data_IF_371080758033
#
_entry.id   IF_371080758033
#
_cell.length_a   1.000
_cell.length_b   1.000
_cell.length_c   1.000
_cell.angle_alpha   90.00
_cell.angle_beta   90.00
_cell.angle_gamma   90.00
#
_symmetry.space_group_name_H-M   'P 1'
#
loop_
_entity.id
_entity.type
_entity.pdbx_description
1 polymer ?
#
# COMPACT_ATOMS: atom_id res chain seq x y z
N UNK A 1 3.67 19.94 2.74
CA UNK A 1 5.27 19.03 3.27
C UNK A 1 4.79 17.39 2.97
N UNK A 2 2.71 16.76 3.09
CA UNK A 2 2.86 15.60 2.78
C UNK A 2 2.98 15.73 1.06
N UNK A 3 3.21 16.43 0.10
CA UNK A 3 3.49 15.98 -1.39
C UNK A 3 4.56 15.93 -1.28
N UNK A 4 5.76 16.28 -0.50
CA UNK A 4 7.10 15.93 -0.86
C UNK A 4 7.46 14.47 -0.30
N UNK A 5 7.03 13.87 0.65
CA UNK A 5 6.84 12.85 1.15
C UNK A 5 6.52 11.76 0.37
N UNK A 6 5.30 12.02 -0.50
CA UNK A 6 4.91 11.15 -1.31
C UNK A 6 6.05 10.94 -2.57
N UNK A 7 6.46 12.10 -2.78
CA UNK A 7 7.32 12.01 -3.99
C UNK A 7 8.83 11.61 -3.51
N UNK A 8 9.39 11.72 -2.18
CA UNK A 8 10.12 10.54 -1.57
C UNK A 8 10.09 9.27 -1.49
N UNK A 9 8.83 8.77 -1.18
CA UNK A 9 8.67 7.64 -0.84
C UNK A 9 8.71 6.74 -2.36
N UNK A 10 7.90 7.74 -3.09
CA UNK A 10 7.90 6.93 -4.34
C UNK A 10 9.53 6.16 -4.82
N UNK A 11 10.17 6.46 -4.84
CA UNK A 11 11.66 6.13 -5.23
C UNK A 11 12.09 4.59 -5.10
N UNK A 12 11.59 4.46 -3.65
CA UNK A 12 11.44 2.82 -3.74
C UNK A 12 11.14 1.68 -4.96
N UNK A 13 10.17 2.36 -5.49
CA UNK A 13 9.94 1.85 -6.95
C UNK A 13 11.11 1.89 -8.12
N UNK A 14 11.22 2.96 -7.75
CA UNK A 14 12.73 3.24 -8.88
C UNK A 14 13.74 2.23 -8.80
N UNK A 15 13.77 2.23 -7.02
CA UNK A 15 15.19 1.26 -6.51
C UNK A 15 15.00 -0.11 -6.54
N UNK A 16 13.60 -0.22 -6.45
CA UNK A 16 13.28 -1.78 -6.86
C UNK A 16 13.02 -2.10 -8.15
N UNK A 17 12.51 -1.75 -9.20
CA UNK A 17 12.68 -1.75 -10.66
C UNK A 17 14.37 -1.81 -11.38
N UNK A 18 15.29 -0.76 -10.60
CA UNK A 18 16.75 -1.19 -11.11
C UNK A 18 17.11 -2.51 -10.38
N UNK A 19 17.11 -2.74 -9.38
CA UNK A 19 17.56 -3.87 -8.87
C UNK A 19 17.20 -5.37 -9.51
N UNK A 20 15.81 -4.87 -9.86
CA UNK A 20 14.98 -6.52 -10.85
C UNK A 20 15.84 -6.11 -12.38
N UNK A 21 16.37 -5.60 -12.82
CA UNK A 21 16.73 -5.01 -14.13
C UNK A 21 16.03 -4.43 -14.52
N UNK A 22 14.88 -3.30 -14.37
CA UNK A 22 14.82 -2.79 -15.27
C UNK A 22 12.70 -3.26 -15.12
N UNK A 23 12.47 -4.21 -14.35
CA UNK A 23 11.37 -5.20 -14.39
C UNK A 23 10.17 -4.89 -13.37
N UNK A 24 8.89 -4.95 -13.15
CA UNK A 24 7.90 -4.50 -12.19
C UNK A 24 8.35 -5.94 -11.40
N UNK A 25 7.93 -5.95 -10.13
CA UNK A 25 7.60 -7.19 -9.45
C UNK A 25 6.67 -7.94 -10.11
N UNK A 26 6.29 -9.43 -9.74
CA UNK A 26 5.05 -9.60 -9.52
C UNK A 26 4.19 -9.55 -8.24
N UNK A 27 4.52 -9.38 -6.90
CA UNK A 27 3.96 -9.29 -5.77
C UNK A 27 4.72 -7.80 -5.13
N UNK A 28 3.69 -6.84 -4.63
CA UNK A 28 3.95 -5.83 -3.84
C UNK A 28 3.41 -5.79 -2.74
N UNK A 29 3.92 -6.46 -1.58
CA UNK A 29 3.17 -6.11 -0.25
C UNK A 29 3.82 -5.26 0.50
N UNK A 30 2.91 -4.85 1.14
CA UNK A 30 3.17 -3.35 2.13
C UNK A 30 2.24 -3.48 2.63
N UNK A 31 3.16 -3.10 4.58
CA UNK A 31 2.84 -2.70 5.63
C UNK A 31 2.44 -1.39 5.56
N UNK A 32 1.11 -1.24 6.04
CA UNK A 32 -0.44 -0.07 6.00
C UNK A 32 -0.45 0.15 6.82
N UNK A 33 -0.02 1.54 7.61
CA UNK A 33 -0.77 2.53 8.49
C UNK A 33 -1.44 3.49 7.60
N UNK A 34 -1.23 4.75 7.20
CA UNK A 34 -1.93 5.94 6.65
C UNK A 34 -2.63 5.35 5.38
N UNK A 35 -1.90 4.36 4.30
CA UNK A 35 -2.12 4.21 3.07
C UNK A 35 -0.66 5.10 2.15
N UNK A 36 -0.09 6.29 2.51
CA UNK A 36 0.51 7.26 1.80
C UNK A 36 1.83 6.28 1.00
N UNK A 37 2.87 5.35 2.17
CA UNK A 37 3.29 4.77 1.16
C UNK A 37 2.79 3.79 0.00
N UNK A 38 2.25 2.99 0.31
CA UNK A 38 1.60 1.79 -0.93
C UNK A 38 1.30 2.70 -2.16
N UNK A 39 0.72 3.90 -1.94
CA UNK A 39 0.29 4.85 -3.17
C UNK A 39 1.38 5.49 -3.75
N UNK A 40 1.95 5.84 -2.88
CA UNK A 40 3.60 6.11 -3.83
C UNK A 40 4.29 5.30 -4.42
N UNK A 41 4.53 4.25 -3.76
CA UNK A 41 4.72 2.75 -4.71
C UNK A 41 4.21 2.83 -6.15
N UNK A 42 2.89 2.26 -5.76
CA UNK A 42 2.22 2.76 -7.30
C UNK A 42 2.54 3.74 -8.41
N UNK A 43 2.20 4.79 -7.64
CA UNK A 43 2.79 5.90 -8.40
C UNK A 43 4.47 5.95 -9.08
N UNK A 44 5.04 5.28 -8.31
CA UNK A 44 6.82 5.50 -8.84
C UNK A 44 6.37 4.13 -10.08
N UNK A 45 5.80 3.36 -9.89
CA UNK A 45 6.21 2.47 -11.11
C UNK A 45 5.28 3.04 -11.95
N UNK A 46 4.08 3.51 -12.07
CA UNK A 46 3.02 4.13 -13.52
C UNK A 46 4.24 5.29 -14.15
N UNK A 47 5.04 5.88 -12.95
CA UNK A 47 6.02 7.05 -14.08
C UNK A 47 6.95 6.50 -14.68
N UNK A 48 7.81 5.44 -13.85
CA UNK A 48 8.63 4.88 -14.87
C UNK A 48 7.99 3.55 -16.41
N UNK A 49 6.91 3.57 -15.89
CA UNK A 49 6.27 3.20 -17.36
C UNK A 49 5.85 4.17 -18.48
N UNK A 50 5.38 5.47 -17.54
CA UNK A 50 5.02 6.64 -18.59
C UNK A 50 6.63 6.71 -19.45
N UNK A 51 7.19 6.74 -18.80
CA UNK A 51 9.08 7.01 -19.41
C UNK A 51 9.61 5.57 -20.22
N UNK A 52 9.00 4.41 -20.22
CA UNK A 52 9.27 3.39 -20.80
C UNK A 52 10.60 3.10 -20.54
N UNK A 53 10.55 2.97 -19.01
CA UNK A 53 11.92 2.38 -18.25
C UNK A 53 10.95 0.94 -18.01
N UNK A 54 10.32 0.91 -17.44
CA UNK A 54 9.24 -0.88 -17.20
C UNK A 54 7.84 -0.83 -18.37
N UNK A 55 7.77 -1.85 -18.50
CA UNK A 55 6.64 -2.34 -19.78
C UNK A 55 5.29 -1.93 -19.53
N UNK A 56 5.35 -3.07 -18.21
CA UNK A 56 3.71 -3.66 -17.49
C UNK A 56 3.49 -2.84 -16.73
N UNK A 57 3.06 -2.23 -16.02
CA UNK A 57 2.66 -2.15 -14.34
C UNK A 57 1.32 -3.07 -14.04
N UNK A 58 0.47 -3.69 -15.28
CA UNK A 58 -1.19 -4.04 -14.40
C UNK A 58 -0.44 -5.69 -14.37
N UNK A 59 0.76 -6.16 -14.09
CA UNK A 59 1.04 -7.35 -13.96
C UNK A 59 1.40 -7.07 -12.11
N UNK A 60 1.48 -6.08 -11.72
CA UNK A 60 1.85 -6.07 -10.04
C UNK A 60 0.72 -6.59 -10.04
N UNK A 61 0.73 -7.15 -8.90
CA UNK A 61 -0.22 -7.56 -7.40
C UNK A 61 -0.02 -6.89 -6.02
N UNK A 62 -0.34 -5.78 -5.98
CA UNK A 62 -0.52 -5.07 -5.08
C UNK A 62 -1.18 -5.98 -3.78
N UNK A 63 -0.47 -5.74 -2.45
CA UNK A 63 -1.43 -6.18 -1.38
C UNK A 63 -1.21 -5.02 0.20
N UNK A 64 -2.01 -4.72 0.51
CA UNK A 64 -2.36 -4.33 1.78
C UNK A 64 -2.37 -5.37 2.81
N UNK A 65 -1.23 -4.99 3.93
CA UNK A 65 -1.08 -5.65 5.45
C UNK A 65 -0.85 -4.80 6.25
N UNK A 66 -2.21 -5.03 7.30
CA UNK A 66 -2.28 -4.71 8.45
C UNK A 66 -2.23 -5.27 9.86
N UNK A 67 -2.26 -4.84 10.83
CA UNK A 67 -1.61 -5.12 12.08
C UNK A 67 -3.55 -5.30 12.81
N UNK A 68 -4.06 -6.74 13.02
CA UNK A 68 -5.55 -6.89 13.48
C UNK A 68 -6.20 -6.37 14.33
N UNK A 69 -5.30 -5.29 15.47
CA UNK A 69 -5.88 -4.29 16.40
C UNK A 69 -5.97 -3.33 15.54
N UNK A 70 -5.65 -2.86 14.14
CA UNK A 70 -5.75 -1.99 13.98
C UNK A 70 -5.78 -2.04 12.11
N UNK A 71 -7.07 -2.92 12.04
CA UNK A 71 -7.21 -2.93 10.62
C UNK A 71 -8.49 -2.31 9.62
N UNK A 72 -8.33 -1.17 9.94
CA UNK A 72 -9.44 -0.91 8.99
C UNK A 72 -9.51 -0.35 7.36
N UNK A 73 -8.28 -0.77 6.95
CA UNK A 73 -8.94 -0.81 5.33
C UNK A 73 -8.67 -2.28 5.00
N UNK A 74 -8.39 -3.02 5.82
CA UNK A 74 -8.42 -4.34 5.40
C UNK A 74 -10.52 -4.56 5.69
N UNK A 75 -10.66 -4.06 6.79
CA UNK A 75 -12.07 -4.44 6.98
C UNK A 75 -13.10 -3.83 6.12
N UNK A 76 -12.57 -2.61 5.29
CA UNK A 76 -13.24 -2.23 4.27
C UNK A 76 -13.06 -3.15 2.68
N UNK A 77 -12.29 -3.97 2.64
CA UNK A 77 -12.11 -4.43 1.65
C UNK A 77 -12.26 -5.64 1.73
N UNK A 78 -12.29 -6.43 2.75
CA UNK A 78 -13.58 -7.72 3.06
C UNK A 78 -14.42 -7.46 2.54
N UNK A 79 -15.22 -6.20 3.34
CA UNK A 79 -16.87 -5.75 3.17
C UNK A 79 -17.25 -5.14 1.27
N UNK A 80 -16.20 -5.11 0.65
CA UNK A 80 -16.34 -4.53 -0.24
C UNK A 80 -17.34 -2.90 -0.46
N UNK A 81 -16.48 -2.57 0.86
CA UNK A 81 -16.69 -0.81 0.70
C UNK A 81 -16.09 -0.29 0.26
N UNK A 82 -15.81 0.96 0.30
CA UNK A 82 -15.49 1.88 -0.04
C UNK A 82 -15.30 3.13 1.08
N UNK A 83 -15.95 2.84 1.91
CA UNK A 83 -16.25 3.49 3.36
C UNK A 83 -14.75 2.61 4.48
N UNK A 84 -13.80 3.46 4.41
CA UNK A 84 -12.82 2.91 5.66
C UNK A 84 -13.37 3.33 6.95
N UNK A 85 -13.71 2.61 7.73
CA UNK A 85 -14.20 3.32 9.24
C UNK A 85 -13.07 2.94 10.36
N UNK A 86 -12.48 4.40 10.78
CA UNK A 86 -11.38 4.38 11.67
C UNK A 86 -11.72 3.49 13.22
N UNK A 87 -11.00 3.17 13.51
CA UNK A 87 -10.34 1.81 14.64
C UNK A 87 -10.34 3.39 15.74
N UNK A 88 -11.18 3.77 16.88
CA UNK A 88 -10.71 4.44 17.79
C UNK A 88 -9.32 4.30 18.75
N UNK A 89 -9.60 3.34 19.12
CA UNK A 89 -8.08 2.76 19.76
C UNK A 89 -7.58 1.31 19.03
N UNK A 90 -6.57 1.56 18.09
CA UNK A 90 -6.00 1.08 17.67
C UNK A 90 -4.73 0.26 18.76
N UNK A 91 -4.54 -1.34 18.75
CA UNK A 91 -4.15 -2.21 19.72
C UNK A 91 -3.01 -2.81 18.45
N UNK A 92 -1.89 -2.75 18.70
CA UNK A 92 -0.49 -3.55 17.98
C UNK A 92 0.68 -3.52 18.68
N UNK A 93 1.54 -4.05 18.41
CA UNK A 93 3.15 -4.07 18.50
C UNK A 93 3.78 -3.58 17.73
N UNK A 94 2.97 -3.41 16.35
CA UNK A 94 3.53 -2.24 15.34
C UNK A 94 3.14 -0.87 15.59
N UNK A 95 3.91 -0.19 16.46
CA UNK A 95 3.86 1.20 16.98
C UNK A 95 3.42 2.16 15.91
N UNK A 96 4.37 1.63 15.00
CA UNK A 96 4.38 3.12 13.59
C UNK A 96 3.37 2.77 12.37
N UNK A 97 2.79 1.43 12.54
CA UNK A 97 1.16 1.31 12.02
C UNK A 97 -0.20 1.51 12.67
N UNK A 98 0.19 1.53 13.65
CA UNK A 98 -1.28 2.26 15.09
C UNK A 98 -2.13 3.11 14.49
N UNK A 99 -2.33 3.36 13.14
CA UNK A 99 -3.05 4.50 12.44
C UNK A 99 -4.58 4.17 12.47
N UNK A 100 -5.43 4.67 13.72
CA UNK A 100 -6.68 4.17 13.15
C UNK A 100 -7.62 4.92 12.27
N UNK A 101 -7.30 5.88 11.71
CA UNK A 101 -8.20 6.67 10.58
C UNK A 101 -7.09 6.83 9.31
N UNK A 102 -6.84 5.92 8.42
CA UNK A 102 -5.80 6.05 7.54
C UNK A 102 -6.52 6.84 6.19
N UNK A 103 -6.09 8.38 6.71
CA UNK A 103 -6.12 9.41 5.95
C UNK A 103 -6.09 9.01 4.38
N UNK A 104 -5.20 8.32 3.65
CA UNK A 104 -5.34 7.60 2.40
C UNK A 104 -5.89 6.34 1.91
N UNK A 105 -6.79 5.48 3.21
CA UNK A 105 -7.40 4.39 3.06
C UNK A 105 -8.32 4.24 1.45
N UNK A 106 -9.16 5.15 1.21
CA UNK A 106 -9.46 5.16 0.07
C UNK A 106 -8.69 4.98 -1.14
N UNK A 107 -8.04 5.72 -1.34
CA UNK A 107 -6.68 5.65 -2.54
C UNK A 107 -6.38 4.10 -2.74
N UNK A 108 -5.75 3.21 -1.28
CA UNK A 108 -5.72 2.07 -0.74
C UNK A 108 -6.45 1.11 -1.62
N UNK A 109 -7.51 1.20 -1.48
CA UNK A 109 -8.55 0.81 -2.02
C UNK A 109 -8.46 0.53 -3.43
N UNK A 110 -8.82 1.94 -4.15
CA UNK A 110 -8.39 1.79 -5.24
C UNK A 110 -7.53 1.10 -6.13
N UNK A 111 -6.15 1.13 -5.51
CA UNK A 111 -5.13 0.85 -5.59
C UNK A 111 -5.32 -0.79 -5.91
N UNK A 112 -5.82 -1.60 -4.81
CA UNK A 112 -5.90 -2.87 -4.31
C UNK A 112 -6.47 -3.57 -5.58
N UNK A 113 -8.21 -2.83 -6.07
CA UNK A 113 -9.14 -2.73 -7.29
C UNK A 113 -7.98 -2.62 -8.79
N UNK A 114 -7.43 -1.50 -8.97
CA UNK A 114 -6.48 -1.63 -9.45
C UNK A 114 -5.19 -2.37 -10.26
N UNK A 115 -4.97 -3.32 -9.48
CA UNK A 115 -4.17 -4.38 -8.92
C UNK A 115 -4.03 -5.37 -8.70
N UNK A 116 -4.84 -6.04 -9.19
CA UNK A 116 -5.86 -7.19 -8.16
C UNK A 116 -5.27 -7.81 -6.80
N UNK A 117 -5.38 -6.77 -6.73
CA UNK A 117 -4.24 -6.96 -5.23
C UNK A 117 -5.19 -7.11 -3.66
N UNK A 118 -4.94 -7.92 -2.86
CA UNK A 118 -5.80 -8.46 -1.59
C UNK A 118 -5.47 -7.51 -0.26
N UNK A 119 -6.00 -7.27 0.29
CA UNK A 119 -5.69 -6.81 2.04
C UNK A 119 -6.07 -7.77 2.97
N UNK A 120 -4.81 -8.25 3.85
CA UNK A 120 -5.07 -9.13 4.32
C UNK A 120 -4.58 -8.84 5.77
N UNK A 121 -4.79 -9.23 7.25
CA UNK A 121 -4.22 -8.74 8.18
C UNK A 121 -3.35 -9.47 9.51
N UNK A 122 -2.39 -9.34 10.08
CA UNK A 122 -1.69 -9.83 10.75
C UNK A 122 -1.88 -9.84 12.74
N UNK A 123 -1.91 -10.80 13.19
CA UNK A 123 -1.88 -10.79 14.73
C UNK A 123 -0.11 -10.44 15.60
N UNK A 124 -0.29 -9.94 16.26
CA UNK A 124 0.78 -9.68 17.53
C UNK A 124 2.00 -10.81 17.40
N UNK A 125 1.58 -12.09 16.98
CA UNK A 125 2.56 -13.06 16.75
C UNK A 125 3.08 -13.14 15.81
N UNK A 126 2.19 -13.08 15.05
CA UNK A 126 2.74 -13.05 13.11
C UNK A 126 3.50 -12.21 13.15
N UNK A 127 3.48 -11.00 13.41
CA UNK A 127 4.27 -9.75 13.36
C UNK A 127 5.43 -9.97 14.02
#
# INVERSE_FOLDING_TARGET
>A
MRSYYVEGSKTLAYEVAEQLGWQVPDQLIVPVGSGAMLNAICKGFEELQSVSLVKDVSKIHVHCAQPHGCAPIVDAFKKGSNDVIPVENPDTVAKSLAIGDPGDGRYVLKRLKQYNGLAEESNNKEI
#
